data_IF_544666454554
#
_entry.id   IF_544666454554
#
_cell.length_a   1.000
_cell.length_b   1.000
_cell.length_c   1.000
_cell.angle_alpha   90.00
_cell.angle_beta   90.00
_cell.angle_gamma   90.00
#
_symmetry.space_group_name_H-M   'P 1'
#
loop_
_entity.id
_entity.type
_entity.pdbx_description
1 polymer ?
#
# COMPACT_ATOMS: atom_id res chain seq x y z
N UNK A 1 21.78 -1.93 15.02
CA UNK A 1 22.85 -0.32 14.60
C UNK A 1 22.46 0.17 16.02
N UNK A 2 22.97 1.54 16.46
CA UNK A 2 22.43 3.05 16.26
C UNK A 2 21.09 3.37 15.51
N UNK A 3 20.10 3.30 15.20
CA UNK A 3 19.43 3.78 14.35
C UNK A 3 18.61 4.64 14.69
N UNK A 4 18.32 6.18 13.92
CA UNK A 4 17.89 7.29 13.94
C UNK A 4 17.30 7.62 12.60
N UNK A 5 16.53 8.79 12.12
CA UNK A 5 15.88 8.83 11.64
C UNK A 5 16.80 9.35 10.14
N UNK A 6 16.53 9.23 9.15
CA UNK A 6 17.22 9.04 7.41
C UNK A 6 16.24 10.12 6.57
N UNK A 7 16.94 10.64 6.00
CA UNK A 7 16.24 12.04 5.15
C UNK A 7 17.13 12.03 3.82
N UNK A 8 16.49 11.71 2.58
CA UNK A 8 16.71 12.09 1.11
C UNK A 8 16.06 12.81 0.72
N UNK A 9 16.53 13.71 -0.49
CA UNK A 9 15.78 14.17 -1.26
C UNK A 9 15.61 14.04 -2.57
N UNK A 10 16.67 13.88 -2.77
CA UNK A 10 16.65 13.07 -4.21
C UNK A 10 17.67 11.92 -5.09
N UNK A 11 17.97 10.81 -5.04
CA UNK A 11 18.56 9.65 -5.35
C UNK A 11 18.06 8.92 -6.95
N UNK A 12 18.81 7.64 -7.30
CA UNK A 12 18.37 7.07 -8.32
C UNK A 12 17.70 6.10 -7.85
N UNK A 13 18.95 4.93 -6.67
CA UNK A 13 18.47 4.08 -5.76
C UNK A 13 18.94 4.09 -4.28
N UNK A 14 17.44 3.88 -3.59
CA UNK A 14 17.85 3.60 -2.21
C UNK A 14 17.93 2.55 -1.51
N UNK A 15 18.62 2.38 -0.93
CA UNK A 15 18.57 0.77 -0.05
C UNK A 15 18.75 1.15 1.17
N UNK A 16 17.79 0.88 2.14
CA UNK A 16 17.46 0.92 3.44
C UNK A 16 17.05 -0.41 4.26
N UNK A 17 17.97 -0.54 5.49
CA UNK A 17 18.03 -1.48 6.58
C UNK A 17 17.09 -0.95 7.89
N UNK A 18 17.36 -2.20 8.55
CA UNK A 18 16.68 -1.24 10.37
C UNK A 18 16.97 0.24 10.28
N UNK A 19 15.79 0.91 10.38
CA UNK A 19 15.92 2.43 10.58
C UNK A 19 14.49 2.69 11.12
N UNK A 20 14.40 4.04 12.62
CA UNK A 20 13.24 4.15 12.86
C UNK A 20 12.29 4.87 11.96
N UNK A 21 13.15 6.02 11.39
CA UNK A 21 12.37 6.80 10.49
C UNK A 21 12.85 6.72 9.09
N UNK A 22 12.03 6.89 7.79
CA UNK A 22 12.48 7.07 6.65
C UNK A 22 11.55 8.59 5.88
N UNK A 23 12.67 9.14 5.79
CA UNK A 23 11.88 10.38 4.98
C UNK A 23 12.87 10.40 3.44
N UNK A 24 11.85 10.13 2.40
CA UNK A 24 12.61 10.36 0.65
C UNK A 24 11.88 11.16 0.17
N UNK A 25 12.01 11.96 -0.51
CA UNK A 25 11.43 13.01 -1.70
C UNK A 25 11.28 12.24 -3.29
N UNK A 26 11.84 12.35 -4.01
CA UNK A 26 11.81 11.58 -5.12
C UNK A 26 13.19 10.25 -5.16
N UNK A 27 12.67 9.17 -5.48
CA UNK A 27 13.48 7.94 -6.22
C UNK A 27 13.21 7.04 -7.56
N UNK A 28 14.13 7.06 -8.37
CA UNK A 28 13.86 5.99 -9.08
C UNK A 28 13.81 4.29 -8.28
N UNK A 29 14.34 3.54 -7.46
CA UNK A 29 13.70 2.34 -6.80
C UNK A 29 14.04 2.81 -4.98
N UNK A 30 13.36 2.67 -4.38
CA UNK A 30 13.19 2.64 -3.06
C UNK A 30 12.95 0.95 -2.29
N UNK A 31 14.17 0.70 -2.08
CA UNK A 31 14.39 -0.94 -1.15
C UNK A 31 14.29 -0.80 0.58
N UNK A 32 13.35 -0.82 1.33
CA UNK A 32 13.48 -0.93 2.72
C UNK A 32 13.17 -2.62 3.39
N UNK A 33 13.48 -2.98 4.33
CA UNK A 33 13.87 -4.28 4.85
C UNK A 33 12.49 -3.84 6.11
N UNK A 34 13.03 -3.12 7.38
CA UNK A 34 12.10 -3.00 8.39
C UNK A 34 12.51 -1.76 9.21
N UNK A 35 11.71 -0.78 9.09
CA UNK A 35 11.53 0.47 9.83
C UNK A 35 10.24 0.79 10.45
N UNK A 36 10.06 1.51 11.68
CA UNK A 36 9.03 1.97 12.12
C UNK A 36 7.79 3.02 11.10
N UNK A 37 8.70 4.33 10.39
CA UNK A 37 7.90 5.01 9.74
C UNK A 37 8.84 5.48 8.61
N UNK A 38 7.80 5.31 7.42
CA UNK A 38 8.77 5.54 6.21
C UNK A 38 7.40 6.43 5.49
N UNK A 39 7.92 7.71 4.82
CA UNK A 39 7.11 8.68 3.94
C UNK A 39 7.73 9.14 2.98
N UNK A 40 7.43 8.66 1.95
CA UNK A 40 7.69 8.61 0.20
C UNK A 40 6.92 9.43 -0.55
N UNK A 41 7.19 10.55 -1.20
CA UNK A 41 7.06 10.96 -1.95
C UNK A 41 6.58 10.49 -3.43
N UNK A 42 7.57 10.73 -4.35
CA UNK A 42 7.46 10.63 -5.96
C UNK A 42 8.71 9.52 -6.14
N UNK A 43 7.77 8.34 -6.28
CA UNK A 43 9.12 7.09 -6.93
C UNK A 43 8.59 6.30 -7.83
N UNK A 44 9.45 5.73 -8.63
CA UNK A 44 9.16 4.33 -10.03
C UNK A 44 8.63 3.56 -8.73
N UNK A 45 9.24 2.67 -8.67
CA UNK A 45 9.41 1.36 -7.73
C UNK A 45 8.78 1.28 -6.10
N UNK A 46 8.38 1.09 -5.10
CA UNK A 46 8.80 0.51 -4.11
C UNK A 46 8.50 -1.06 -3.83
N UNK A 47 9.89 -1.49 -3.11
CA UNK A 47 10.28 -2.43 -2.33
C UNK A 47 9.75 -2.21 -0.41
N UNK A 48 8.96 -2.85 0.02
CA UNK A 48 9.09 -2.81 1.69
C UNK A 48 8.46 -4.11 1.82
N UNK A 49 9.16 -4.52 3.07
CA UNK A 49 8.63 -5.91 3.92
C UNK A 49 8.30 -5.85 4.98
N UNK A 50 8.79 -5.14 6.21
CA UNK A 50 8.36 -4.73 7.72
C UNK A 50 7.99 -3.70 8.26
N UNK A 51 7.10 -3.12 8.53
CA UNK A 51 6.70 -1.28 9.22
C UNK A 51 5.37 -1.50 9.43
N UNK A 52 5.69 -0.57 10.64
CA UNK A 52 4.24 -0.13 11.61
C UNK A 52 3.45 0.95 10.56
N UNK A 53 4.02 1.70 10.10
CA UNK A 53 3.42 2.82 9.29
C UNK A 53 4.14 3.22 8.02
N UNK A 54 3.11 3.60 6.75
CA UNK A 54 3.35 3.77 5.51
C UNK A 54 2.69 5.05 5.13
N UNK A 55 3.23 6.04 4.82
CA UNK A 55 2.68 6.78 3.91
C UNK A 55 3.47 7.16 2.33
N UNK A 56 2.86 7.21 1.25
CA UNK A 56 3.22 7.31 0.02
C UNK A 56 2.61 7.97 -1.09
N UNK A 57 2.94 8.79 -1.69
CA UNK A 57 2.13 9.76 -2.63
C UNK A 57 1.92 9.48 -3.97
N UNK A 58 2.76 9.25 -4.35
CA UNK A 58 2.53 8.86 -6.47
C UNK A 58 3.91 7.95 -6.89
N UNK A 59 3.22 6.37 -7.44
CA UNK A 59 4.09 5.88 -7.99
C UNK A 59 3.70 4.99 -9.26
N UNK A 60 5.01 4.46 -9.56
CA UNK A 60 4.04 3.83 -10.93
C UNK A 60 3.98 2.09 -10.15
N UNK A 61 5.05 1.51 -9.37
CA UNK A 61 4.30 0.12 -8.59
C UNK A 61 4.82 0.42 -7.18
N UNK A 62 3.83 -0.13 -6.07
CA UNK A 62 4.33 -0.22 -4.56
C UNK A 62 3.82 -1.69 -4.30
N UNK A 63 4.91 -2.35 -3.81
CA UNK A 63 4.79 -3.83 -3.12
C UNK A 63 5.24 -3.52 -1.95
N UNK A 64 4.16 -3.93 -0.50
CA UNK A 64 4.34 -4.35 0.83
C UNK A 64 4.10 -5.57 1.30
N UNK A 65 4.57 -5.95 2.16
CA UNK A 65 4.08 -7.66 2.68
C UNK A 65 3.32 -7.53 4.03
N UNK A 66 4.22 -7.16 5.40
CA UNK A 66 3.67 -6.66 6.38
C UNK A 66 3.53 -5.30 7.39
N UNK A 67 2.18 -5.34 7.27
CA UNK A 67 2.28 -3.91 8.01
C UNK A 67 0.93 -3.57 8.80
N UNK A 68 1.19 -2.67 10.00
CA UNK A 68 0.10 -1.84 10.70
C UNK A 68 -1.05 -0.94 9.67
N UNK A 69 -0.63 -0.09 9.52
CA UNK A 69 -1.22 0.98 8.42
C UNK A 69 -0.46 1.28 7.62
N UNK A 70 -1.44 1.20 6.34
CA UNK A 70 -1.11 1.69 4.83
C UNK A 70 -1.56 2.67 4.26
N UNK A 71 -1.07 3.60 4.16
CA UNK A 71 -1.63 4.68 3.30
C UNK A 71 -0.94 5.29 2.30
N UNK A 72 -2.10 5.36 0.88
CA UNK A 72 -1.60 5.60 -0.38
C UNK A 72 -2.15 6.74 -1.07
N UNK A 73 -1.60 7.37 -1.88
CA UNK A 73 -2.12 8.39 -2.96
C UNK A 73 -2.49 7.19 -4.43
N UNK A 74 -1.94 7.78 -5.59
CA UNK A 74 -1.82 7.72 -6.93
C UNK A 74 -0.96 6.59 -7.19
N UNK A 75 -1.44 5.31 -7.64
CA UNK A 75 -0.27 4.62 -8.46
C UNK A 75 -0.96 3.46 -9.59
N UNK A 76 -0.28 3.16 -9.68
CA UNK A 76 -0.99 1.86 -11.21
C UNK A 76 -1.11 0.69 -10.93
N UNK A 77 0.09 -0.01 -10.04
CA UNK A 77 0.00 -0.91 -9.76
C UNK A 77 0.37 -1.30 -7.96
N UNK A 78 -0.83 -1.43 -7.18
CA UNK A 78 -0.56 -2.00 -5.91
C UNK A 78 -0.52 -3.40 -5.07
N UNK A 79 0.50 -3.92 -4.88
CA UNK A 79 0.46 -4.94 -3.73
C UNK A 79 0.79 -4.75 -2.60
N UNK A 80 -0.38 -5.41 -1.85
CA UNK A 80 -0.19 -5.57 -0.19
C UNK A 80 -0.26 -7.10 0.24
N UNK A 81 0.54 -7.38 1.23
CA UNK A 81 -0.08 -8.84 1.97
C UNK A 81 -0.74 -8.76 2.48
N UNK A 82 -0.09 -8.92 4.20
CA UNK A 82 -0.75 -8.37 5.37
C UNK A 82 -1.07 -7.02 6.09
N UNK A 83 -2.08 -6.54 6.12
CA UNK A 83 -2.26 -5.36 6.73
C UNK A 83 -3.42 -5.23 7.81
N UNK A 84 -3.15 -4.35 8.41
CA UNK A 84 -4.99 -4.21 9.80
C UNK A 84 -5.26 -3.14 9.02
N UNK A 85 -4.96 -1.81 8.69
CA UNK A 85 -5.63 -0.74 7.71
C UNK A 85 -4.80 -0.60 6.92
N UNK A 86 -5.62 -0.57 5.86
CA UNK A 86 -5.36 -0.27 4.17
C UNK A 86 -6.20 1.12 3.71
N UNK A 87 -5.62 2.29 3.09
CA UNK A 87 -6.29 3.56 3.17
C UNK A 87 -5.46 3.37 1.63
N UNK A 88 -6.57 3.57 0.55
CA UNK A 88 -6.01 3.87 -0.96
C UNK A 88 -6.41 5.00 -1.70
N UNK A 89 -6.20 5.76 -2.43
CA UNK A 89 -7.04 6.57 -3.45
C UNK A 89 -7.56 7.00 -4.42
N UNK A 90 -6.09 6.27 -5.52
CA UNK A 90 -6.56 5.69 -6.39
C UNK A 90 -5.58 5.02 -7.26
N UNK A 91 -6.00 3.87 -7.46
CA UNK A 91 -5.34 2.79 -8.28
C UNK A 91 -5.76 2.57 -9.63
N UNK A 92 -4.61 1.99 -10.77
CA UNK A 92 -5.65 1.09 -11.39
C UNK A 92 -5.87 -0.35 -11.15
N UNK A 93 -4.59 -1.06 -10.64
CA UNK A 93 -4.74 -2.54 -9.67
C UNK A 93 -4.24 -2.52 -8.40
N UNK A 94 -4.98 -3.11 -8.05
CA UNK A 94 -4.87 -3.16 -6.21
C UNK A 94 -5.02 -4.66 -5.96
N UNK A 95 -4.13 -5.31 -5.77
CA UNK A 95 -3.77 -6.29 -5.15
C UNK A 95 -3.95 -6.75 -3.54
N UNK A 96 -5.04 -6.94 -2.48
CA UNK A 96 -4.58 -7.16 -1.39
C UNK A 96 -4.74 -8.63 -0.54
N UNK A 97 -3.58 -9.18 0.18
CA UNK A 97 -3.93 -10.37 0.50
C UNK A 97 -4.93 -10.69 1.69
N UNK A 98 -4.21 -10.15 3.00
CA UNK A 98 -5.10 -10.38 4.33
C UNK A 98 -4.96 -8.79 4.65
N UNK A 99 -6.55 -8.26 4.58
CA UNK A 99 -6.65 -6.99 5.92
C UNK A 99 -7.32 -6.97 6.31
N UNK A 100 -7.79 -6.31 7.75
CA UNK A 100 -8.93 -6.31 8.35
C UNK A 100 -9.67 -5.06 8.11
N UNK A 101 -9.23 -3.93 7.67
CA UNK A 101 -10.28 -3.25 7.31
C UNK A 101 -9.65 -2.43 5.96
N UNK A 102 -10.46 -2.45 4.33
CA UNK A 102 -9.92 -1.86 3.33
C UNK A 102 -10.75 -0.84 2.89
N UNK A 103 -9.78 0.44 3.24
CA UNK A 103 -10.81 1.39 2.51
C UNK A 103 -10.14 2.00 1.08
N UNK A 104 -10.99 1.92 -0.14
CA UNK A 104 -10.49 1.85 -1.04
C UNK A 104 -11.45 3.62 -2.07
N UNK A 105 -10.71 4.44 -2.52
CA UNK A 105 -11.60 5.57 -3.42
C UNK A 105 -11.88 5.20 -4.86
N UNK A 106 -10.93 5.08 -5.61
CA UNK A 106 -10.98 5.00 -7.09
C UNK A 106 -10.70 3.93 -7.60
N UNK A 107 -10.95 2.49 -8.21
CA UNK A 107 -10.09 1.24 -8.92
C UNK A 107 -10.53 1.23 -9.81
N UNK A 108 -10.02 0.85 -10.66
CA UNK A 108 -10.32 -0.06 -12.30
C UNK A 108 -11.10 -1.65 -11.48
N UNK A 109 -9.11 -2.35 -11.33
CA UNK A 109 -9.49 -3.77 -10.60
C UNK A 109 -9.04 -4.00 -9.42
N UNK A 110 -9.89 -4.89 -8.42
CA UNK A 110 -9.58 -4.87 -6.84
C UNK A 110 -9.61 -6.35 -7.12
N UNK A 111 -8.66 -7.04 -6.35
CA UNK A 111 -8.36 -8.19 -6.21
C UNK A 111 -8.26 -8.29 -4.49
N UNK A 112 -8.78 -8.75 -3.43
CA UNK A 112 -8.57 -9.09 -2.03
C UNK A 112 -8.97 -10.59 -1.96
N UNK A 113 -7.65 -11.08 -0.90
CA UNK A 113 -7.83 -12.41 -0.62
C UNK A 113 -8.97 -12.38 0.49
N UNK A 114 -8.68 -12.17 1.73
CA UNK A 114 -9.63 -11.62 2.71
C UNK A 114 -9.84 -10.13 3.42
N UNK A 115 -10.74 -9.92 3.73
CA UNK A 115 -11.13 -8.65 4.21
C UNK A 115 -11.97 -8.76 5.38
N UNK A 116 -11.85 -8.52 6.53
CA UNK A 116 -12.96 -8.39 7.62
C UNK A 116 -14.41 -7.58 7.39
N UNK A 117 -13.52 -5.77 7.10
CA UNK A 117 -14.44 -4.80 6.61
C UNK A 117 -13.71 -4.27 5.53
N UNK A 118 -14.60 -3.42 4.26
CA UNK A 118 -14.57 -3.38 3.04
C UNK A 118 -15.61 -1.75 2.58
N UNK A 119 -14.75 -0.90 2.19
CA UNK A 119 -15.70 0.14 1.62
C UNK A 119 -14.77 0.56 0.52
N UNK A 120 -15.31 0.80 -0.30
CA UNK A 120 -14.85 1.26 -1.59
C UNK A 120 -16.04 2.18 -2.49
N UNK A 121 -15.69 3.35 -2.82
CA UNK A 121 -16.57 4.25 -3.46
C UNK A 121 -16.52 4.06 -4.69
N UNK A 122 -15.72 3.95 -5.54
CA UNK A 122 -15.44 3.33 -6.97
C UNK A 122 -14.83 2.47 -7.61
N UNK A 123 -15.30 1.22 -8.30
CA UNK A 123 -14.43 0.29 -8.61
C UNK A 123 -15.03 -0.37 -9.64
N UNK A 124 -14.40 -0.88 -10.70
CA UNK A 124 -15.00 -1.27 -12.07
C UNK A 124 -14.81 -2.57 -11.93
N UNK A 125 -14.13 -3.59 -11.18
CA UNK A 125 -14.17 -5.00 -11.27
C UNK A 125 -13.51 -5.62 -9.94
N UNK A 126 -14.37 -6.01 -9.33
CA UNK A 126 -14.37 -6.72 -7.79
C UNK A 126 -14.30 -8.01 -7.97
N UNK A 127 -13.02 -8.85 -7.51
CA UNK A 127 -13.26 -9.99 -6.81
C UNK A 127 -12.23 -10.81 -5.24
N UNK A 128 -12.66 -11.39 -4.78
CA UNK A 128 -12.71 -11.88 -3.52
C UNK A 128 -12.41 -13.32 -3.75
N UNK A 129 -11.23 -13.80 -3.36
CA UNK A 129 -11.08 -14.84 -3.18
C UNK A 129 -10.09 -15.47 -1.95
N UNK A 130 -11.26 -16.94 -1.15
CA UNK A 130 -11.24 -16.42 0.29
C UNK A 130 -12.38 -17.13 1.14
N UNK A 131 -13.43 -16.81 0.66
CA UNK A 131 -14.92 -17.60 0.74
C UNK A 131 -15.51 -17.89 -0.22
N UNK A 132 -15.87 -19.40 0.13
CA UNK A 132 -16.79 -20.87 -0.79
C UNK A 132 -18.15 -19.78 -1.81
N UNK A 133 -18.32 -18.65 -1.43
CA UNK A 133 -19.40 -18.14 -2.40
C UNK A 133 -18.62 -16.03 -3.28
N UNK A 134 -18.49 -16.95 -4.25
CA UNK A 134 -17.39 -15.60 -5.18
C UNK A 134 -19.17 -14.76 -5.65
N UNK A 135 -19.12 -13.49 -4.77
CA UNK A 135 -20.08 -12.68 -4.42
C UNK A 135 -20.01 -11.53 -5.26
N UNK A 136 -19.98 -11.63 -6.25
CA UNK A 136 -20.38 -10.29 -7.30
C UNK A 136 -21.12 -9.50 -6.77
N UNK A 137 -20.73 -8.68 -5.41
CA UNK A 137 -21.80 -7.57 -4.64
C UNK A 137 -21.14 -6.33 -5.51
N UNK A 138 -22.52 -6.02 -6.18
CA UNK A 138 -21.96 -4.56 -6.20
C UNK A 138 -22.08 -3.79 -4.86
N UNK A 139 -20.92 -3.00 -4.81
CA UNK A 139 -20.73 -2.26 -3.62
C UNK A 139 -22.35 -1.49 -3.23
N UNK A 140 -22.01 -1.69 -1.33
CA UNK A 140 -23.06 -1.07 -0.60
C UNK A 140 -22.92 0.32 -1.26
N UNK A 141 -23.71 1.28 -2.15
CA UNK A 141 -23.99 2.41 -1.73
C UNK A 141 -24.53 3.39 0.00
N UNK A 142 -23.51 3.27 0.35
CA UNK A 142 -23.61 4.46 1.60
C UNK A 142 -23.76 5.83 0.46
N UNK A 143 -24.89 6.89 0.56
CA UNK A 143 -25.25 8.09 0.56
C UNK A 143 -24.82 8.66 1.96
#
# INVERSE_FOLDING_TARGET
>A
MMVYNFFCEETEDLHCGEIEDLYCGDTEELHCVETEDLHCGETEDLLCWEREDLLCSEREDLLCWEREDLYYGDTEELHCGETEDLLCWETEDLHCGETEDLHCGETEDLLCGKTEDLRCDRNRRFTLWGNRRTKVLSCIFLL
#
